data_IF_628704523913
#
_entry.id   IF_628704523913
#
_cell.length_a   1.000
_cell.length_b   1.000
_cell.length_c   1.000
_cell.angle_alpha   90.00
_cell.angle_beta   90.00
_cell.angle_gamma   90.00
#
_symmetry.space_group_name_H-M   'P 1'
#
loop_
_entity.id
_entity.type
_entity.pdbx_description
1 polymer ?
#
# COMPACT_ATOMS: atom_id res chain seq x y z
N UNK A 1 -0.98 -0.80 -12.12
CA UNK A 1 -2.06 0.63 -11.48
C UNK A 1 -3.06 1.09 -12.65
N UNK A 2 -3.90 1.91 -12.56
CA UNK A 2 -4.74 2.12 -13.51
C UNK A 2 -6.23 1.58 -13.81
N UNK A 3 -6.47 0.38 -12.86
CA UNK A 3 -7.60 -0.72 -12.62
C UNK A 3 -9.09 0.35 -12.11
N UNK A 4 -8.87 1.50 -11.68
CA UNK A 4 -9.99 2.20 -10.94
C UNK A 4 -10.33 2.36 -9.92
N UNK A 5 -9.40 1.18 -9.11
CA UNK A 5 -9.00 1.53 -7.71
C UNK A 5 -9.12 2.96 -6.57
N UNK A 6 -8.60 3.64 -6.83
CA UNK A 6 -8.55 5.20 -6.03
C UNK A 6 -10.08 5.69 -6.64
N UNK A 7 -10.59 5.30 -7.70
CA UNK A 7 -12.09 6.11 -8.40
C UNK A 7 -13.15 5.43 -7.30
N UNK A 8 -13.02 3.60 -7.27
CA UNK A 8 -13.92 3.21 -6.53
C UNK A 8 -13.80 3.56 -4.87
N UNK A 9 -12.63 3.83 -4.32
CA UNK A 9 -12.53 4.66 -3.23
C UNK A 9 -13.45 5.69 -3.08
N UNK A 10 -13.29 6.70 -4.43
CA UNK A 10 -14.01 8.26 -4.26
C UNK A 10 -15.30 7.54 -4.15
N UNK A 11 -16.15 6.57 -5.16
CA UNK A 11 -17.38 6.33 -5.13
C UNK A 11 -17.93 6.09 -3.95
N UNK A 12 -17.45 5.12 -3.35
CA UNK A 12 -18.03 4.34 -1.83
C UNK A 12 -17.90 5.47 -1.17
N UNK A 13 -16.97 6.71 -1.07
CA UNK A 13 -16.91 7.18 0.26
C UNK A 13 -18.16 8.53 -0.34
N UNK A 14 -18.42 8.71 -1.51
CA UNK A 14 -18.91 9.55 -1.57
C UNK A 14 -18.38 11.25 -2.40
N UNK A 15 -16.97 11.04 -2.61
CA UNK A 15 -15.95 12.12 -3.20
C UNK A 15 -16.41 12.13 -4.36
N UNK A 16 -17.06 11.07 -5.05
CA UNK A 16 -17.53 11.44 -6.57
C UNK A 16 -18.40 10.51 -6.91
N UNK A 17 -19.75 10.76 -7.56
CA UNK A 17 -20.69 10.58 -7.91
C UNK A 17 -20.73 9.19 -9.25
N UNK A 18 -21.66 8.32 -8.79
CA UNK A 18 -21.56 7.08 -9.28
C UNK A 18 -22.42 7.26 -10.54
N UNK A 19 -21.66 7.11 -11.81
CA UNK A 19 -22.55 7.27 -13.26
C UNK A 19 -23.85 6.61 -13.19
N UNK A 20 -24.16 5.43 -12.95
CA UNK A 20 -25.00 4.74 -12.75
C UNK A 20 -25.31 4.35 -11.19
N UNK A 21 -26.46 4.04 -10.82
CA UNK A 21 -26.60 2.78 -9.51
C UNK A 21 -26.70 3.91 -8.32
N UNK A 22 -26.90 3.74 -7.65
CA UNK A 22 -26.23 4.64 -6.10
C UNK A 22 -25.52 3.91 -5.15
N UNK A 23 -24.78 4.96 -4.49
CA UNK A 23 -23.52 4.35 -2.90
C UNK A 23 -24.89 4.66 -2.09
N UNK A 24 -25.30 3.55 -1.08
CA UNK A 24 -26.05 4.02 0.30
C UNK A 24 -24.99 3.71 1.43
N UNK A 25 -24.78 4.95 2.22
CA UNK A 25 -23.63 5.09 2.93
C UNK A 25 -24.76 5.23 4.36
N UNK A 26 -24.17 4.18 5.33
CA UNK A 26 -25.12 4.25 6.95
C UNK A 26 -25.26 5.73 7.33
N UNK A 27 -26.45 5.96 7.86
CA UNK A 27 -26.49 6.84 8.77
C UNK A 27 -25.59 7.65 9.86
N UNK A 28 -24.93 6.77 10.63
CA UNK A 28 -23.84 6.65 11.47
C UNK A 28 -21.99 6.38 10.95
N UNK A 29 -21.98 5.59 9.66
CA UNK A 29 -20.71 5.99 9.02
C UNK A 29 -20.06 7.44 9.35
N UNK A 30 -19.00 7.17 9.89
CA UNK A 30 -17.95 8.23 9.64
C UNK A 30 -16.58 7.92 9.44
N UNK A 31 -16.59 8.37 8.52
CA UNK A 31 -15.68 8.03 7.07
C UNK A 31 -14.44 8.70 7.55
N UNK A 32 -12.89 8.25 7.55
CA UNK A 32 -11.72 8.66 8.11
C UNK A 32 -11.28 8.08 6.57
N UNK A 33 -10.63 9.07 6.03
CA UNK A 33 -10.04 8.74 4.55
C UNK A 33 -8.51 9.17 4.46
N UNK A 34 -7.62 8.63 4.32
CA UNK A 34 -6.58 8.31 3.92
C UNK A 34 -5.97 8.47 2.50
N UNK A 35 -5.33 9.53 1.88
CA UNK A 35 -5.16 10.02 0.58
C UNK A 35 -3.68 10.06 0.67
N UNK A 36 -3.04 9.74 -1.02
CA UNK A 36 -2.00 10.72 -0.56
C UNK A 36 -1.75 11.83 -1.49
N UNK A 37 -3.02 12.85 -1.38
CA UNK A 37 -2.98 14.08 -1.63
C UNK A 37 -2.92 14.29 0.24
N UNK A 38 -2.28 14.76 0.20
CA UNK A 38 -1.96 15.12 1.81
C UNK A 38 -2.08 16.82 1.80
N UNK A 39 -3.59 16.69 2.38
CA UNK A 39 -4.31 17.89 2.47
C UNK A 39 -3.15 19.19 2.55
N UNK A 40 -2.59 20.26 1.54
CA UNK A 40 -1.69 20.70 2.16
C UNK A 40 -1.67 21.25 3.93
N UNK A 41 -0.68 21.08 4.79
CA UNK A 41 -1.18 20.94 6.21
C UNK A 41 -1.04 22.19 6.52
N UNK A 42 -1.77 23.00 7.10
CA UNK A 42 -1.18 24.79 8.05
C UNK A 42 0.08 24.55 8.33
N UNK A 43 1.02 25.08 7.59
CA UNK A 43 2.53 25.59 7.65
C UNK A 43 2.35 26.00 9.20
N UNK A 44 2.09 27.22 9.72
CA UNK A 44 2.01 28.09 10.88
C UNK A 44 1.64 27.61 11.96
N UNK A 45 1.10 26.22 12.02
CA UNK A 45 0.44 26.00 13.22
C UNK A 45 1.24 25.06 13.36
N UNK A 46 0.67 24.76 15.45
CA UNK A 46 1.75 23.36 16.05
C UNK A 46 1.54 21.97 15.82
N UNK A 47 1.74 21.14 15.86
CA UNK A 47 1.41 19.83 15.37
C UNK A 47 0.60 19.25 16.49
N UNK A 48 0.84 19.72 17.67
CA UNK A 48 -0.41 19.62 18.53
C UNK A 48 -1.49 20.46 18.57
N UNK A 49 -1.54 21.20 18.33
CA UNK A 49 -2.50 22.49 17.74
C UNK A 49 -3.55 21.75 16.85
N UNK A 50 -2.81 21.43 16.25
CA UNK A 50 -3.21 20.74 14.74
C UNK A 50 -4.33 19.54 15.28
N UNK A 51 -3.67 18.86 16.11
CA UNK A 51 -4.06 17.35 16.62
C UNK A 51 -5.01 17.42 17.57
N UNK A 52 -5.39 18.59 18.46
CA UNK A 52 -6.25 19.20 19.41
C UNK A 52 -7.74 19.69 18.90
N UNK A 53 -7.34 20.47 17.45
CA UNK A 53 -9.22 20.73 16.97
C UNK A 53 -9.78 19.85 16.38
N UNK A 54 -9.17 18.11 16.49
CA UNK A 54 -9.58 16.95 16.07
C UNK A 54 -10.58 16.40 17.28
N UNK A 55 -9.88 16.21 18.57
CA UNK A 55 -10.17 15.73 19.58
C UNK A 55 -9.50 16.18 20.75
N UNK A 56 -10.29 16.36 21.88
CA UNK A 56 -10.09 16.72 23.10
C UNK A 56 -9.31 15.28 23.87
N UNK A 57 -9.90 14.10 23.73
CA UNK A 57 -9.65 12.80 24.41
C UNK A 57 -10.06 12.04 23.39
N UNK A 58 -9.25 10.67 23.12
CA UNK A 58 -9.32 9.84 22.60
C UNK A 58 -9.89 8.65 23.30
N UNK A 59 -11.40 7.71 22.73
CA UNK A 59 -11.42 6.49 23.21
C UNK A 59 -10.71 5.36 22.42
N UNK A 60 -10.44 4.80 22.89
CA UNK A 60 -9.07 3.56 22.46
C UNK A 60 -10.48 1.92 22.65
N UNK A 61 -9.83 1.46 21.93
CA UNK A 61 -11.27 -0.02 21.77
C UNK A 61 -11.02 -0.47 22.67
N UNK A 62 -10.23 -0.41 23.68
CA UNK A 62 -10.06 -1.38 25.20
C UNK A 62 -11.04 -0.28 26.50
N UNK A 63 -11.76 0.38 25.75
CA UNK A 63 -12.35 1.30 26.87
C UNK A 63 -11.45 2.59 27.49
N UNK A 64 -10.12 2.47 26.93
CA UNK A 64 -8.87 3.21 27.36
C UNK A 64 -9.45 5.11 27.34
N UNK A 65 -9.02 5.77 27.76
CA UNK A 65 -8.99 7.83 27.15
C UNK A 65 -7.55 8.15 27.68
N UNK A 66 -7.02 8.39 25.95
CA UNK A 66 -5.76 8.87 25.78
C UNK A 66 -5.72 10.44 25.44
N UNK A 67 -5.12 11.94 26.26
CA UNK A 67 -5.09 12.75 25.85
C UNK A 67 -4.31 13.07 24.37
N UNK A 68 -4.37 13.88 23.67
CA UNK A 68 -4.03 14.10 22.01
C UNK A 68 -2.35 13.14 22.30
N UNK A 69 -1.49 14.43 23.18
CA UNK A 69 0.03 13.70 23.19
C UNK A 69 0.41 12.43 23.63
N UNK A 70 -0.28 11.73 24.32
CA UNK A 70 0.00 10.36 24.42
C UNK A 70 -0.42 9.67 23.30
N UNK A 71 -1.60 9.71 22.83
CA UNK A 71 -1.90 9.44 21.51
C UNK A 71 -0.30 9.59 20.02
N UNK A 72 -0.15 10.61 20.15
CA UNK A 72 0.89 10.79 19.54
C UNK A 72 2.19 10.05 19.58
N UNK A 73 2.30 10.09 21.02
CA UNK A 73 3.40 9.08 21.40
C UNK A 73 3.63 7.56 21.29
N UNK A 74 2.66 7.21 21.33
CA UNK A 74 1.96 6.23 20.80
C UNK A 74 2.43 5.21 19.26
N UNK A 75 2.31 6.10 18.77
CA UNK A 75 2.65 6.15 17.25
C UNK A 75 3.64 7.13 16.98
N UNK A 76 5.31 6.75 17.92
CA UNK A 76 6.20 7.35 17.54
C UNK A 76 6.22 8.69 17.67
N UNK A 77 5.72 9.69 17.59
CA UNK A 77 5.59 11.24 17.55
C UNK A 77 5.84 11.84 18.73
N UNK A 78 7.76 12.01 18.66
CA UNK A 78 8.58 12.60 19.64
C UNK A 78 7.87 13.75 20.82
N UNK A 79 7.77 13.55 21.79
CA UNK A 79 7.00 15.23 22.32
C UNK A 79 7.81 16.24 22.18
N UNK A 80 9.42 16.28 21.10
CA UNK A 80 10.17 17.15 21.12
C UNK A 80 9.09 18.11 19.87
N UNK A 81 8.88 17.24 19.01
CA UNK A 81 7.96 17.54 17.68
C UNK A 81 6.63 17.85 17.79
N UNK A 82 5.99 17.92 19.18
CA UNK A 82 4.84 18.84 19.41
C UNK A 82 4.56 19.69 19.28
N UNK A 83 5.57 20.67 19.34
CA UNK A 83 5.62 22.20 19.53
C UNK A 83 6.37 22.57 18.14
N UNK A 84 6.56 22.00 17.25
CA UNK A 84 7.13 22.45 16.37
C UNK A 84 5.94 22.83 15.32
N UNK A 85 6.48 24.14 14.35
CA UNK A 85 5.11 23.87 13.47
C UNK A 85 5.24 23.17 12.58
N UNK A 86 4.46 23.12 11.96
CA UNK A 86 3.70 21.72 10.77
C UNK A 86 4.64 22.06 9.53
N UNK A 87 5.44 23.12 9.32
CA UNK A 87 6.17 23.58 8.18
C UNK A 87 7.70 22.88 8.27
N UNK A 88 7.74 23.29 9.32
CA UNK A 88 9.67 22.44 9.95
C UNK A 88 9.54 21.23 9.97
N UNK A 89 8.24 20.16 9.72
CA UNK A 89 8.46 18.78 10.06
C UNK A 89 8.84 18.40 8.53
N UNK A 90 9.60 16.86 8.61
CA UNK A 90 9.76 16.26 7.53
C UNK A 90 8.73 15.66 6.86
N UNK A 91 8.88 15.44 5.43
CA UNK A 91 7.74 15.06 4.81
C UNK A 91 6.84 13.45 5.77
N UNK A 92 7.75 13.05 5.65
CA UNK A 92 7.30 11.47 6.80
C UNK A 92 6.21 11.56 7.80
N UNK A 93 7.35 12.91 8.57
CA UNK A 93 6.51 13.30 9.73
C UNK A 93 4.62 14.28 9.76
N UNK A 94 5.27 14.93 8.63
CA UNK A 94 3.88 15.25 7.88
C UNK A 94 2.72 13.87 7.19
N UNK A 95 3.05 13.08 6.55
CA UNK A 95 2.34 12.48 6.40
C UNK A 95 1.57 11.37 7.86
N UNK A 96 2.62 11.42 8.82
CA UNK A 96 2.50 10.67 9.64
C UNK A 96 1.68 11.47 10.74
N UNK A 97 1.41 12.68 10.44
CA UNK A 97 0.39 14.05 11.32
C UNK A 97 -0.55 13.42 10.89
N UNK A 98 -1.01 13.93 9.56
CA UNK A 98 -1.57 13.70 8.74
C UNK A 98 -2.94 12.34 9.12
N UNK A 99 -2.20 11.30 9.31
CA UNK A 99 -3.06 9.70 9.13
C UNK A 99 -3.14 9.90 11.13
N UNK A 100 -2.54 10.40 11.47
CA UNK A 100 -2.88 10.68 13.20
C UNK A 100 -4.30 11.94 13.29
N UNK A 101 -4.26 12.63 12.74
CA UNK A 101 -5.32 13.52 12.50
C UNK A 101 -6.46 12.76 11.93
N UNK A 102 -6.30 11.75 11.14
CA UNK A 102 -7.58 11.11 10.71
C UNK A 102 -8.44 9.98 11.52
N UNK A 103 -7.11 9.89 12.56
CA UNK A 103 -7.64 8.74 13.43
C UNK A 103 -8.22 9.05 14.45
N UNK A 104 -7.59 10.22 14.94
CA UNK A 104 -8.11 10.92 15.57
C UNK A 104 -9.73 11.40 16.08
N UNK A 105 -10.64 10.83 14.59
CA UNK A 105 -11.93 12.23 14.21
C UNK A 105 -12.50 10.61 14.87
N UNK A 106 -12.50 9.80 15.24
CA UNK A 106 -12.91 8.39 15.89
C UNK A 106 -13.67 7.95 14.42
N UNK A 107 -13.32 7.60 13.64
CA UNK A 107 -13.89 7.17 12.37
C UNK A 107 -14.35 5.43 12.40
N UNK A 108 -15.81 5.03 12.12
CA UNK A 108 -16.00 3.81 12.19
C UNK A 108 -15.62 3.11 10.65
N UNK A 109 -15.59 3.76 9.73
CA UNK A 109 -15.20 3.29 8.66
C UNK A 109 -13.86 3.90 8.17
N UNK A 110 -12.52 3.27 7.89
CA UNK A 110 -11.29 3.77 7.26
C UNK A 110 -11.06 3.28 5.76
N UNK A 111 -10.87 4.26 5.09
CA UNK A 111 -10.18 3.89 3.88
C UNK A 111 -8.74 4.55 3.55
N UNK A 112 -7.81 3.66 3.40
CA UNK A 112 -6.63 3.96 3.24
C UNK A 112 -6.08 4.04 1.22
N UNK A 113 -5.56 4.60 0.65
CA UNK A 113 -5.03 4.98 -0.86
C UNK A 113 -3.52 4.37 -0.42
N UNK A 114 -3.03 3.63 -0.31
CA UNK A 114 -1.49 3.35 -0.88
C UNK A 114 -0.61 3.65 0.57
N UNK A 115 -1.06 3.34 1.52
CA UNK A 115 -0.46 3.55 3.37
C UNK A 115 0.90 3.01 2.95
N UNK A 116 1.35 1.75 2.67
CA UNK A 116 2.90 1.11 2.90
C UNK A 116 3.93 2.04 1.82
N UNK A 117 3.75 3.08 1.31
CA UNK A 117 4.61 3.97 0.10
C UNK A 117 5.30 5.06 1.49
N UNK A 118 4.58 5.45 2.41
CA UNK A 118 4.35 7.02 3.09
C UNK A 118 5.24 6.66 4.74
N UNK A 119 4.95 5.43 5.06
CA UNK A 119 5.41 4.86 6.15
C UNK A 119 6.82 4.28 6.65
N UNK A 120 7.87 4.72 7.38
CA UNK A 120 8.72 3.84 7.62
C UNK A 120 8.23 2.50 8.87
N UNK A 121 9.12 1.32 8.14
CA UNK A 121 8.49 -0.12 8.67
C UNK A 121 8.42 0.40 10.13
N UNK A 122 8.57 0.59 11.36
CA UNK A 122 8.18 0.15 12.49
C UNK A 122 6.37 1.41 12.67
N UNK A 123 6.60 2.75 12.06
CA UNK A 123 4.88 3.13 12.17
C UNK A 123 3.85 2.32 11.32
N UNK A 124 4.76 1.61 10.21
CA UNK A 124 3.61 0.71 9.46
C UNK A 124 3.27 -0.34 10.49
N UNK A 125 4.24 -1.30 11.37
CA UNK A 125 4.14 -1.94 12.24
C UNK A 125 3.17 -1.70 13.20
N UNK A 126 2.97 -0.52 13.99
CA UNK A 126 2.23 0.13 14.48
C UNK A 126 0.55 0.44 14.58
N UNK A 127 0.52 0.69 12.85
CA UNK A 127 -0.43 0.21 11.64
C UNK A 127 -1.52 -0.60 11.97
N UNK A 128 -0.67 -1.86 11.40
CA UNK A 128 -0.85 -3.09 11.50
C UNK A 128 -1.96 -3.28 12.53
N UNK A 129 -0.64 -3.12 14.11
CA UNK A 129 -1.37 -3.66 15.53
C UNK A 129 -2.85 -2.75 15.12
N UNK A 130 -2.59 -1.80 14.72
CA UNK A 130 -3.85 -0.69 15.27
C UNK A 130 -5.29 -1.30 14.65
N UNK A 131 -5.27 -1.77 12.95
CA UNK A 131 -5.46 -1.66 12.15
C UNK A 131 -6.63 -3.14 12.60
N UNK A 132 -5.62 -4.18 13.08
CA UNK A 132 -6.17 -5.61 13.64
C UNK A 132 -7.34 -5.80 15.16
N UNK A 133 -7.11 -4.24 15.74
CA UNK A 133 -7.50 -3.87 16.92
C UNK A 133 -8.37 -3.03 16.36
N UNK A 134 -8.61 -2.41 15.29
CA UNK A 134 -9.82 -1.72 14.82
C UNK A 134 -11.08 -2.03 14.85
N UNK A 135 -11.94 -1.63 15.59
CA UNK A 135 -13.70 -2.50 15.86
C UNK A 135 -14.52 -1.86 14.47
N UNK A 136 -14.06 -0.87 14.10
CA UNK A 136 -14.87 -0.72 12.50
C UNK A 136 -14.31 -1.39 10.82
N UNK A 137 -14.77 -0.80 10.02
CA UNK A 137 -14.56 -1.36 8.95
C UNK A 137 -13.30 -0.90 8.37
N UNK A 138 -12.26 -1.55 7.75
CA UNK A 138 -11.60 -1.35 6.79
C UNK A 138 -11.04 -1.10 5.28
N UNK A 139 -11.07 -0.05 4.95
CA UNK A 139 -10.61 -0.43 3.05
C UNK A 139 -9.52 0.08 2.59
N UNK A 140 -8.77 -0.95 2.02
CA UNK A 140 -7.46 -0.59 2.13
C UNK A 140 -7.15 -1.18 0.47
N UNK A 141 -6.17 0.09 -0.09
CA UNK A 141 -5.74 -0.23 -1.41
C UNK A 141 -3.89 -0.13 -0.60
N UNK A 142 -3.03 -1.51 -1.40
CA UNK A 142 -2.12 -1.03 -1.56
C UNK A 142 -1.38 -2.29 -2.13
N UNK A 143 -0.08 -2.05 -2.87
CA UNK A 143 1.21 -2.95 -3.48
C UNK A 143 1.60 -3.72 -2.21
N UNK A 144 1.59 -3.62 -1.07
CA UNK A 144 2.38 -4.38 -0.24
C UNK A 144 1.63 -5.78 0.15
N UNK A 145 1.98 -6.97 -0.45
CA UNK A 145 1.26 -8.23 -0.29
C UNK A 145 0.79 -8.70 1.54
N UNK A 146 2.35 -8.23 2.05
CA UNK A 146 2.35 -9.18 3.38
C UNK A 146 1.23 -7.90 4.21
N UNK A 147 1.53 -6.98 4.22
CA UNK A 147 0.59 -5.37 4.64
C UNK A 147 -1.07 -5.88 5.16
N UNK A 148 -1.38 -6.60 3.50
CA UNK A 148 -3.04 -6.73 3.41
C UNK A 148 -2.94 -8.43 3.90
N UNK A 149 -1.93 -9.56 3.61
CA UNK A 149 -2.48 -10.38 4.38
C UNK A 149 -2.62 -10.23 6.09
N UNK A 150 -2.07 -9.50 6.74
CA UNK A 150 -2.23 -9.13 8.16
C UNK A 150 -3.07 -8.37 8.43
N UNK A 151 -3.61 -7.56 7.59
CA UNK A 151 -4.61 -6.43 7.71
C UNK A 151 -5.96 -6.53 7.01
N UNK A 152 -6.37 -7.72 6.53
CA UNK A 152 -7.46 -7.61 5.53
C UNK A 152 -7.98 -9.43 5.86
N UNK A 153 -9.33 -9.98 5.53
CA UNK A 153 -9.78 -10.78 5.53
C UNK A 153 -10.70 -11.20 4.75
N UNK A 154 -10.39 -10.17 3.43
CA UNK A 154 -11.66 -10.23 2.07
C UNK A 154 -10.85 -8.96 1.16
N UNK A 155 -10.80 -9.69 -0.08
CA UNK A 155 -10.28 -9.03 -1.24
C UNK A 155 -11.30 -8.79 -2.08
N UNK A 156 -11.45 -7.29 -2.60
CA UNK A 156 -11.80 -6.68 -4.09
C UNK A 156 -10.95 -6.94 -5.25
N UNK A 157 -11.01 -7.45 -6.21
CA UNK A 157 -10.00 -7.71 -7.32
C UNK A 157 -11.31 -6.87 -8.27
N UNK A 158 -10.37 -6.15 -8.84
CA UNK A 158 -10.76 -5.70 -10.09
C UNK A 158 -9.42 -6.32 -11.00
N UNK A 159 -10.68 -6.40 -12.46
CA UNK A 159 -10.46 -6.70 -13.47
C UNK A 159 -10.09 -5.72 -14.74
N UNK A 160 -9.98 -4.77 -14.43
CA UNK A 160 -9.66 -3.92 -14.93
C UNK A 160 -10.06 -3.30 -16.24
N UNK A 161 -11.31 -4.29 -16.16
CA UNK A 161 -12.62 -3.95 -17.45
C UNK A 161 -13.64 -2.94 -17.23
N UNK A 162 -13.72 -2.97 -15.61
CA UNK A 162 -14.60 -2.49 -15.00
C UNK A 162 -15.79 -4.01 -14.25
N UNK A 163 -15.11 -4.86 -14.05
CA UNK A 163 -15.69 -6.12 -13.08
C UNK A 163 -15.22 -5.96 -12.08
N UNK A 164 -15.66 -6.00 -10.88
CA UNK A 164 -15.11 -6.51 -9.20
C UNK A 164 -16.04 -8.07 -8.84
N UNK A 165 -14.29 -8.63 -8.11
CA UNK A 165 -15.16 -10.30 -7.84
C UNK A 165 -14.62 -9.76 -6.44
N UNK A 166 -15.51 -10.43 -4.90
CA UNK A 166 -14.66 -10.43 -3.88
C UNK A 166 -14.23 -12.13 -3.99
N UNK A 167 -13.32 -12.04 -2.92
CA UNK A 167 -12.40 -13.29 -2.51
C UNK A 167 -12.58 -13.11 -0.96
N UNK A 168 -12.84 -14.44 -0.46
CA UNK A 168 -13.18 -14.58 1.20
C UNK A 168 -11.39 -15.24 1.55
N UNK A 169 -10.40 -14.52 1.97
CA UNK A 169 -9.22 -15.02 2.08
C UNK A 169 -8.00 -13.94 2.37
N UNK A 170 -6.82 -14.05 2.55
CA UNK A 170 -5.49 -13.26 2.23
C UNK A 170 -5.16 -13.38 0.57
N UNK A 171 -4.12 -12.35 0.42
CA UNK A 171 -3.74 -12.15 -0.92
C UNK A 171 -2.88 -13.32 -1.23
N UNK A 172 -2.21 -14.03 -0.96
CA UNK A 172 -1.28 -15.21 -0.85
C UNK A 172 -2.66 -16.27 -1.18
N UNK A 173 -3.53 -16.65 -0.53
CA UNK A 173 -4.06 -17.84 -1.34
C UNK A 173 -4.93 -17.62 -2.77
N UNK A 174 -5.41 -16.19 -2.58
CA UNK A 174 -5.68 -15.56 -3.58
C UNK A 174 -5.03 -16.09 -4.96
N UNK A 175 -3.50 -15.73 -5.10
CA UNK A 175 -2.75 -15.95 -5.73
C UNK A 175 -2.42 -17.61 -6.03
N UNK A 176 -2.51 -18.48 -4.97
CA UNK A 176 -1.98 -19.76 -5.64
C UNK A 176 -3.43 -20.10 -6.01
N UNK A 177 -4.49 -19.76 -5.59
CA UNK A 177 -5.71 -20.42 -6.29
C UNK A 177 -6.14 -20.13 -8.08
N UNK A 178 -5.34 -18.43 -8.11
CA UNK A 178 -5.82 -18.20 -9.59
C UNK A 178 -4.62 -19.04 -10.24
N UNK A 179 -3.18 -19.39 -9.48
CA UNK A 179 -2.34 -20.57 -10.39
C UNK A 179 -2.89 -21.51 -10.69
N UNK A 180 -3.33 -22.15 -9.20
CA UNK A 180 -3.78 -23.41 -9.74
C UNK A 180 -4.97 -23.82 -10.64
N UNK A 181 -5.66 -22.86 -11.12
CA UNK A 181 -6.74 -22.60 -11.84
C UNK A 181 -6.43 -22.32 -13.42
N UNK A 182 -5.47 -21.61 -13.56
CA UNK A 182 -4.50 -21.70 -14.67
C UNK A 182 -3.59 -22.92 -14.99
N UNK A 183 -2.98 -23.04 -14.34
CA UNK A 183 -2.45 -24.96 -14.46
C UNK A 183 -3.57 -26.23 -14.96
N UNK A 184 -4.70 -26.03 -14.38
CA UNK A 184 -5.80 -26.78 -14.76
C UNK A 184 -6.19 -26.22 -16.11
N UNK A 185 -6.56 -24.96 -16.16
CA UNK A 185 -6.57 -24.47 -17.34
C UNK A 185 -5.59 -25.36 -18.64
N UNK A 186 -4.88 -24.97 -18.29
CA UNK A 186 -3.71 -25.49 -19.59
C UNK A 186 -3.70 -27.20 -19.58
N UNK A 187 -3.95 -27.50 -18.77
CA UNK A 187 -3.66 -28.84 -18.79
C UNK A 187 -5.19 -29.95 -19.58
N UNK A 188 -6.31 -28.92 -18.99
CA UNK A 188 -7.61 -29.28 -19.89
C UNK A 188 -7.62 -29.34 -21.34
N UNK A 189 -6.80 -28.01 -21.80
CA UNK A 189 -6.69 -27.82 -23.50
C UNK A 189 -5.65 -29.15 -23.79
N UNK A 190 -4.72 -29.31 -23.31
CA UNK A 190 -3.29 -30.51 -23.12
C UNK A 190 -4.24 -31.60 -23.69
N UNK A 191 -5.24 -31.97 -23.11
CA UNK A 191 -5.77 -33.67 -22.97
C UNK A 191 -6.38 -33.82 -24.09
N UNK A 192 -6.70 -32.44 -25.30
CA UNK A 192 -7.19 -33.32 -26.78
C UNK A 192 -6.10 -33.36 -27.85
N UNK A 193 -4.91 -33.29 -27.53
CA UNK A 193 -3.91 -33.58 -28.60
C UNK A 193 -2.88 -34.48 -27.71
N UNK A 194 -2.50 -35.38 -28.10
CA UNK A 194 -1.25 -36.77 -28.47
C UNK A 194 -0.84 -37.57 -27.05
N UNK A 195 -0.97 -38.83 -27.39
CA UNK A 195 -1.05 -39.72 -26.06
C UNK A 195 0.81 -39.82 -26.34
N UNK A 196 1.00 -40.40 -25.04
CA UNK A 196 2.16 -41.24 -24.65
C UNK A 196 3.67 -40.85 -25.28
N UNK A 197 4.65 -40.37 -23.90
CA UNK A 197 5.10 -40.70 -23.14
C UNK A 197 6.23 -39.94 -22.17
N UNK A 198 6.60 -40.31 -20.96
CA UNK A 198 7.82 -40.40 -20.41
C UNK A 198 7.59 -39.12 -19.10
N UNK A 199 7.53 -40.00 -18.20
CA UNK A 199 8.21 -39.39 -16.91
C UNK A 199 9.00 -39.03 -16.59
N UNK A 200 9.12 -37.38 -16.17
CA UNK A 200 11.09 -36.82 -15.98
C UNK A 200 10.02 -36.26 -14.93
N UNK A 201 10.57 -36.38 -13.65
CA UNK A 201 10.55 -36.18 -12.04
C UNK A 201 11.19 -34.80 -12.22
N UNK A 202 10.56 -33.46 -12.04
CA UNK A 202 11.51 -32.62 -11.97
C UNK A 202 11.93 -32.54 -10.56
N UNK A 203 13.27 -32.18 -10.53
CA UNK A 203 14.05 -32.21 -9.08
C UNK A 203 13.31 -31.04 -8.72
N UNK A 204 13.39 -31.38 -7.20
CA UNK A 204 13.23 -29.75 -6.44
C UNK A 204 14.60 -29.29 -6.23
N UNK A 205 14.87 -27.83 -6.20
CA UNK A 205 15.77 -27.19 -5.36
C UNK A 205 16.64 -26.48 -6.71
N UNK A 206 17.50 -25.09 -6.00
CA UNK A 206 18.00 -24.32 -6.67
C UNK A 206 18.79 -25.28 -7.23
N UNK A 207 19.49 -25.35 -8.12
CA UNK A 207 20.48 -25.38 -9.02
C UNK A 207 21.96 -24.01 -8.59
N UNK A 208 23.20 -24.19 -8.62
CA UNK A 208 23.74 -23.88 -7.81
C UNK A 208 23.85 -22.20 -8.80
N UNK A 209 24.16 -22.24 -9.71
CA UNK A 209 23.83 -20.72 -10.64
C UNK A 209 22.84 -19.95 -10.20
N UNK A 210 21.36 -20.73 -10.39
CA UNK A 210 20.55 -20.10 -10.20
C UNK A 210 20.58 -19.43 -8.40
N UNK A 211 21.06 -20.38 -7.51
CA UNK A 211 21.35 -19.27 -5.76
C UNK A 211 22.15 -17.88 -5.85
N UNK A 212 23.53 -18.18 -6.99
CA UNK A 212 24.37 -16.93 -7.21
C UNK A 212 23.39 -15.80 -7.54
N UNK A 213 22.29 -16.36 -9.18
CA UNK A 213 21.88 -15.16 -9.56
C UNK A 213 20.77 -14.68 -8.69
N UNK A 214 20.03 -15.47 -7.49
CA UNK A 214 19.29 -14.59 -6.87
C UNK A 214 19.74 -13.92 -5.35
N UNK A 215 21.19 -14.08 -5.54
CA UNK A 215 21.47 -13.15 -4.44
C UNK A 215 22.07 -11.56 -5.25
N UNK A 216 22.40 -12.12 -6.50
CA UNK A 216 22.67 -11.20 -7.61
C UNK A 216 21.50 -10.21 -8.06
N UNK A 217 20.35 -10.98 -8.41
CA UNK A 217 19.33 -10.34 -8.32
C UNK A 217 18.88 -8.95 -7.46
N UNK A 218 18.75 -9.49 -5.90
CA UNK A 218 18.81 -9.11 -4.89
C UNK A 218 19.16 -7.19 -4.80
N UNK A 219 20.89 -7.69 -5.18
CA UNK A 219 21.70 -6.76 -5.16
C UNK A 219 21.60 -5.62 -6.41
N UNK A 220 20.46 -6.05 -7.32
CA UNK A 220 20.54 -5.22 -8.57
C UNK A 220 19.00 -4.75 -8.56
N UNK A 221 18.20 -5.01 -7.94
CA UNK A 221 17.14 -4.38 -7.65
C UNK A 221 17.13 -2.95 -6.47
N UNK A 222 18.13 -3.79 -5.31
CA UNK A 222 18.75 -2.09 -4.64
C UNK A 222 19.20 -1.25 -5.33
N UNK A 223 19.71 -1.92 -6.09
CA UNK A 223 20.75 -0.39 -6.69
C UNK A 223 19.82 0.25 -7.75
N UNK A 224 18.74 -0.52 -8.52
CA UNK A 224 17.53 0.04 -9.26
C UNK A 224 16.82 1.13 -8.42
N UNK A 225 16.20 0.49 -7.64
CA UNK A 225 14.97 0.92 -6.74
C UNK A 225 16.16 2.31 -5.94
N UNK A 226 17.17 2.64 -5.44
CA UNK A 226 18.34 3.61 -5.11
C UNK A 226 18.28 4.63 -6.28
N UNK A 227 18.68 3.95 -7.33
CA UNK A 227 18.78 5.26 -8.39
C UNK A 227 17.24 6.04 -8.79
N UNK A 228 16.15 5.39 -8.61
CA UNK A 228 14.40 6.00 -8.52
C UNK A 228 14.20 6.84 -7.48
N UNK A 229 14.89 6.46 -6.54
CA UNK A 229 15.01 7.41 -5.04
C UNK A 229 15.95 8.72 -5.39
N UNK A 230 17.11 8.65 -6.25
CA UNK A 230 17.73 9.56 -6.61
C UNK A 230 17.07 10.49 -7.79
N UNK A 231 16.36 9.88 -8.25
CA UNK A 231 15.68 10.53 -9.69
C UNK A 231 14.36 11.58 -8.41
N UNK A 232 13.74 10.93 -7.94
CA UNK A 232 12.26 11.13 -7.37
C UNK A 232 13.15 12.65 -6.90
N UNK A 233 14.02 12.62 -5.75
CA UNK A 233 14.51 13.61 -5.15
C UNK A 233 14.77 14.77 -5.89
N UNK A 234 15.32 14.46 -7.47
CA UNK A 234 15.77 15.65 -8.90
C UNK A 234 14.70 15.97 -9.38
N UNK A 235 13.42 15.11 -9.01
CA UNK A 235 11.82 15.52 -9.62
C UNK A 235 11.66 17.12 -8.65
N UNK A 236 11.99 16.62 -7.73
CA UNK A 236 11.64 17.80 -6.46
C UNK A 236 12.67 19.22 -6.26
N UNK A 237 13.30 18.70 -7.15
CA UNK A 237 14.58 19.91 -7.15
C UNK A 237 14.08 21.39 -7.92
N UNK A 238 14.15 22.94 -7.27
CA UNK A 238 14.27 24.26 -7.48
C UNK A 238 14.74 24.38 -9.32
N UNK A 239 15.97 23.43 -9.17
CA UNK A 239 16.86 23.85 -10.37
C UNK A 239 16.62 23.04 -11.98
N UNK A 240 15.35 22.34 -11.84
CA UNK A 240 15.32 21.25 -12.87
C UNK A 240 14.53 21.54 -13.96
N UNK A 241 15.54 21.66 -15.17
CA UNK A 241 14.82 22.59 -16.40
C UNK A 241 14.27 21.52 -17.24
N UNK A 242 12.59 22.02 -18.18
CA UNK A 242 11.64 21.11 -18.29
C UNK A 242 12.40 20.41 -19.81
N UNK A 243 13.47 20.26 -20.40
CA UNK A 243 14.40 19.30 -21.15
C UNK A 243 14.99 18.36 -20.81
N UNK A 244 15.29 18.65 -18.94
CA UNK A 244 16.17 17.58 -17.90
C UNK A 244 14.67 16.75 -17.62
N UNK A 245 13.30 17.08 -17.54
CA UNK A 245 12.13 17.02 -16.38
C UNK A 245 11.74 15.69 -17.55
N UNK A 246 12.13 15.78 -19.08
CA UNK A 246 11.16 14.81 -19.88
C UNK A 246 12.70 13.67 -20.02
N UNK A 247 13.73 13.78 -19.70
CA UNK A 247 14.56 12.60 -19.36
C UNK A 247 14.73 11.83 -18.36
N UNK A 248 14.87 13.02 -17.39
CA UNK A 248 14.33 11.83 -16.17
C UNK A 248 12.73 10.95 -16.20
N UNK A 249 12.15 11.97 -16.77
CA UNK A 249 10.58 10.69 -17.01
C UNK A 249 10.68 9.52 -17.45
N UNK A 250 11.89 9.74 -18.52
CA UNK A 250 11.95 8.40 -19.43
C UNK A 250 12.86 7.61 -18.97
N UNK A 251 13.54 7.79 -17.57
CA UNK A 251 14.35 6.84 -17.57
C UNK A 251 14.14 6.50 -15.81
N UNK A 252 12.81 7.24 -15.81
CA UNK A 252 11.74 6.99 -14.68
C UNK A 252 11.05 5.44 -14.89
N UNK A 253 10.37 5.76 -15.94
CA UNK A 253 9.49 4.80 -16.68
C UNK A 253 10.26 3.25 -17.12
N UNK A 254 11.35 4.08 -17.40
CA UNK A 254 12.40 2.21 -17.68
C UNK A 254 13.26 2.08 -16.43
N UNK A 255 13.34 2.33 -15.58
CA UNK A 255 13.89 1.84 -14.45
C UNK A 255 12.60 1.37 -13.51
N UNK A 256 11.35 1.57 -13.64
CA UNK A 256 10.01 0.84 -13.31
C UNK A 256 9.71 -0.06 -13.79
N UNK A 257 10.37 -0.51 -14.77
CA UNK A 257 9.72 -1.56 -15.70
C UNK A 257 11.50 -2.57 -15.61
N UNK A 258 12.28 -2.22 -15.50
CA UNK A 258 13.49 -3.31 -15.31
C UNK A 258 13.36 -3.76 -13.35
N UNK A 259 12.89 -2.89 -12.68
CA UNK A 259 12.57 -3.53 -11.20
C UNK A 259 11.59 -5.00 -11.65
N UNK A 260 10.04 -4.32 -12.03
CA UNK A 260 9.29 -5.18 -12.01
C UNK A 260 9.94 -6.49 -12.99
N UNK A 261 10.47 -6.54 -14.14
CA UNK A 261 10.72 -7.69 -14.60
C UNK A 261 12.25 -8.18 -13.75
N UNK A 262 13.01 -7.71 -12.77
CA UNK A 262 13.70 -8.17 -11.79
C UNK A 262 13.26 -9.03 -10.54
N UNK A 263 12.32 -8.06 -10.15
CA UNK A 263 11.43 -8.73 -9.50
C UNK A 263 10.11 -10.28 -9.71
N UNK A 264 9.40 -10.32 -10.45
CA UNK A 264 9.44 -11.53 -11.53
C UNK A 264 10.93 -11.99 -11.43
N UNK A 265 11.53 -12.25 -12.04
CA UNK A 265 12.96 -13.11 -11.67
C UNK A 265 12.99 -13.80 -10.38
N UNK A 266 13.38 -12.57 -9.35
CA UNK A 266 13.70 -13.00 -8.01
C UNK A 266 12.59 -13.84 -7.64
N UNK A 267 10.99 -13.69 -7.86
CA UNK A 267 9.64 -14.36 -7.43
C UNK A 267 10.16 -15.79 -7.92
N UNK A 268 10.15 -15.90 -9.26
CA UNK A 268 10.60 -16.53 -9.88
C UNK A 268 12.40 -18.32 -9.30
N UNK A 269 12.93 -17.53 -8.92
CA UNK A 269 13.67 -18.05 -7.79
C UNK A 269 13.65 -18.43 -6.75
N UNK A 270 13.03 -17.72 -5.93
CA UNK A 270 11.79 -17.77 -5.04
C UNK A 270 11.75 -19.16 -4.55
N UNK A 271 10.74 -19.25 -5.68
CA UNK A 271 9.65 -20.19 -5.41
C UNK A 271 10.40 -21.61 -6.01
N UNK A 272 11.27 -21.71 -6.43
CA UNK A 272 12.55 -23.28 -6.47
C UNK A 272 13.25 -23.32 -5.55
N UNK A 273 13.31 -22.66 -4.61
CA UNK A 273 14.01 -22.30 -3.15
C UNK A 273 13.46 -23.81 -2.11
#
# INVERSE_FOLDING_TARGET
>A
NGSGKSTLLNIITGRLAPDNGEVIQGVNTKIGYYDQLSKQLPGSVKAIEYIKESAEVIEMNDGGRLGPAQFLERFLFPKSMLYTEIENLSGGEKKKLYLLKILLTNPNFLVFDEPTNDFDIQTLSILEDFLLNFSGCTLIVSHDRFFLDRTTDFLFVLDGRGGVSGYSGDVTSYYEEVESSKQKNSENVAVIKSGKKDVNRVKKGLTFKEKQEFDRIEEEIMKLEDEKTVLDNRFSSPDTSAEDFGILKDRYEELELLIEEKYERWEFLETKR
#
